data_IF_360730306971
#
_entry.id   IF_360730306971
#
_cell.length_a   1.000
_cell.length_b   1.000
_cell.length_c   1.000
_cell.angle_alpha   90.00
_cell.angle_beta   90.00
_cell.angle_gamma   90.00
#
_symmetry.space_group_name_H-M   'P 1'
#
loop_
_entity.id
_entity.type
_entity.pdbx_description
1 polymer ?
#
# COMPACT_ATOMS: atom_id res chain seq x y z
N UNK A 1 -24.92 24.88 38.20
CA UNK A 1 -24.38 23.75 37.29
C UNK A 1 -24.60 23.33 36.43
N UNK A 2 -24.66 24.24 35.31
CA UNK A 2 -25.83 23.47 33.61
C UNK A 2 -24.65 23.87 32.75
N UNK A 3 -23.20 23.86 32.68
CA UNK A 3 -22.67 24.79 31.45
C UNK A 3 -21.62 23.70 31.40
N UNK A 4 -21.81 22.44 30.80
CA UNK A 4 -21.05 21.75 30.43
C UNK A 4 -21.02 20.54 29.44
N UNK A 5 -22.27 20.43 29.16
CA UNK A 5 -22.74 19.18 28.30
C UNK A 5 -22.41 19.99 26.99
N UNK A 6 -23.25 21.22 26.85
CA UNK A 6 -23.44 21.93 24.69
C UNK A 6 -22.06 21.82 24.31
N UNK A 7 -20.97 22.32 25.00
CA UNK A 7 -19.55 21.85 24.48
C UNK A 7 -19.00 20.85 23.65
N UNK A 8 -19.66 20.17 23.59
CA UNK A 8 -19.07 18.52 23.86
C UNK A 8 -19.68 17.98 22.57
N UNK A 9 -21.03 17.88 22.42
CA UNK A 9 -21.84 17.73 21.29
C UNK A 9 -21.32 18.92 19.58
N UNK A 10 -21.09 20.27 20.00
CA UNK A 10 -20.66 21.18 19.07
C UNK A 10 -19.39 20.99 19.11
N UNK A 11 -18.49 20.21 19.34
CA UNK A 11 -17.10 19.80 19.07
C UNK A 11 -16.91 18.60 18.04
N UNK A 12 -18.14 17.56 18.45
CA UNK A 12 -18.27 16.56 17.64
C UNK A 12 -18.74 16.63 16.41
N UNK A 13 -19.88 17.72 16.26
CA UNK A 13 -20.09 17.94 15.19
C UNK A 13 -20.53 18.45 14.39
N UNK A 14 -18.88 19.58 14.06
CA UNK A 14 -18.98 20.94 13.44
C UNK A 14 -19.00 21.10 12.11
N UNK A 15 -19.95 20.51 11.46
CA UNK A 15 -20.60 20.56 10.31
C UNK A 15 -21.79 20.83 10.51
N UNK A 16 -22.40 21.87 9.91
CA UNK A 16 -23.65 22.43 10.09
C UNK A 16 -24.35 21.50 9.07
N UNK A 17 -25.12 20.68 9.15
CA UNK A 17 -26.38 20.02 9.26
C UNK A 17 -27.60 20.19 9.14
N UNK A 18 -28.10 20.68 8.08
CA UNK A 18 -30.03 20.96 7.29
C UNK A 18 -29.59 20.01 8.52
N UNK A 19 -31.06 19.84 9.41
CA UNK A 19 -31.36 18.69 10.73
C UNK A 19 -31.88 17.57 10.77
N UNK A 20 -31.05 17.02 9.98
CA UNK A 20 -31.15 15.46 9.96
C UNK A 20 -30.54 14.87 11.21
N UNK A 21 -30.72 14.23 11.93
CA UNK A 21 -30.16 13.56 13.00
C UNK A 21 -29.78 12.25 12.24
N UNK A 22 -28.65 11.96 12.46
CA UNK A 22 -27.70 11.18 12.15
C UNK A 22 -28.01 10.24 12.92
N UNK A 23 -28.78 9.19 12.86
CA UNK A 23 -28.47 7.97 13.93
C UNK A 23 -27.46 7.16 13.61
N UNK A 24 -25.78 7.37 14.25
CA UNK A 24 -24.99 6.45 13.93
C UNK A 24 -25.05 5.12 14.04
N UNK A 25 -26.11 4.73 15.28
CA UNK A 25 -25.76 3.49 16.19
C UNK A 25 -26.64 2.75 14.90
N UNK A 26 -28.03 3.19 13.82
CA UNK A 26 -28.25 2.93 13.55
C UNK A 26 -27.68 2.00 12.03
N UNK A 27 -26.68 3.30 11.48
CA UNK A 27 -25.41 2.60 10.58
C UNK A 27 -24.99 1.90 10.91
N UNK A 28 -24.25 1.57 11.97
CA UNK A 28 -23.28 0.19 12.73
C UNK A 28 -24.07 -0.53 12.58
N UNK A 29 -25.68 -0.46 13.50
CA UNK A 29 -26.57 -1.90 13.61
C UNK A 29 -26.80 -2.55 12.40
N UNK A 30 -27.36 -1.58 11.57
CA UNK A 30 -27.70 -2.04 9.62
C UNK A 30 -26.65 -2.61 9.03
N UNK A 31 -25.05 -2.38 9.91
CA UNK A 31 -24.41 -2.90 9.08
C UNK A 31 -24.26 -2.99 7.68
N UNK A 32 -24.60 -1.72 7.00
CA UNK A 32 -24.95 -1.20 5.18
C UNK A 32 -24.05 -1.46 4.69
N UNK A 33 -23.11 0.29 4.62
CA UNK A 33 -22.06 0.61 3.53
C UNK A 33 -20.30 0.78 4.52
N UNK A 34 -19.48 0.13 4.27
CA UNK A 34 -18.68 0.66 4.60
C UNK A 34 -17.65 1.11 3.45
N UNK A 35 -16.94 2.10 3.71
CA UNK A 35 -16.55 3.09 2.56
C UNK A 35 -15.12 3.47 2.92
N UNK A 36 -13.71 2.93 2.26
CA UNK A 36 -12.23 2.99 3.27
C UNK A 36 -11.41 3.62 1.60
N UNK A 37 -11.35 4.75 2.01
CA UNK A 37 -10.36 5.73 0.77
C UNK A 37 -8.78 5.08 1.55
N UNK A 38 -8.14 4.43 0.82
CA UNK A 38 -7.08 4.13 1.01
C UNK A 38 -5.42 5.82 0.72
N UNK A 39 -4.66 5.33 0.94
CA UNK A 39 -3.36 6.67 0.98
C UNK A 39 -2.64 6.28 -0.38
N UNK A 40 -1.65 6.93 -0.81
CA UNK A 40 -0.74 6.66 -1.41
C UNK A 40 0.40 6.26 -1.24
N UNK A 41 0.51 5.44 0.25
CA UNK A 41 1.51 4.44 0.51
C UNK A 41 0.92 2.83 0.72
N UNK A 42 1.36 2.45 -0.18
CA UNK A 42 1.00 0.58 -0.07
C UNK A 42 0.69 0.15 1.04
N UNK A 43 1.82 0.23 1.94
CA UNK A 43 2.59 -0.44 3.00
C UNK A 43 1.78 -0.11 4.15
N UNK A 44 0.99 0.91 4.21
CA UNK A 44 0.23 1.72 5.44
C UNK A 44 -1.19 1.09 4.62
N UNK A 45 -1.61 1.18 3.69
CA UNK A 45 -2.54 0.22 2.83
C UNK A 45 -2.97 -1.00 2.76
N UNK A 46 -2.16 -1.63 3.05
CA UNK A 46 -1.85 -3.36 3.57
C UNK A 46 -1.74 -3.73 4.90
N UNK A 47 -1.20 -2.86 5.73
CA UNK A 47 -1.71 -2.50 7.71
C UNK A 47 -3.14 -2.43 7.68
N UNK A 48 -3.48 -1.29 6.85
CA UNK A 48 -4.66 -0.95 7.28
C UNK A 48 -5.61 -2.02 6.86
N UNK A 49 -5.49 -3.06 5.50
CA UNK A 49 -6.63 -4.17 5.31
C UNK A 49 -6.53 -5.25 5.90
N UNK A 50 -5.20 -5.80 6.62
CA UNK A 50 -4.85 -6.46 7.73
C UNK A 50 -5.58 -6.41 8.94
N UNK A 51 -6.26 -5.08 9.29
CA UNK A 51 -7.43 -4.82 10.43
C UNK A 51 -8.86 -5.00 9.75
N UNK A 52 -8.93 -4.54 8.72
CA UNK A 52 -9.98 -4.25 8.38
C UNK A 52 -10.92 -5.63 7.72
N UNK A 53 -9.74 -6.67 7.50
CA UNK A 53 -10.51 -8.03 6.61
C UNK A 53 -11.83 -8.26 7.19
N UNK A 54 -11.52 -8.51 8.64
CA UNK A 54 -12.94 -8.97 9.90
C UNK A 54 -14.42 -8.01 9.34
N UNK A 55 -14.07 -6.79 9.53
CA UNK A 55 -15.26 -5.98 9.37
C UNK A 55 -15.88 -6.49 7.86
N UNK A 56 -15.46 -6.53 6.62
CA UNK A 56 -15.91 -6.75 5.70
C UNK A 56 -16.71 -7.55 5.44
N UNK A 57 -16.67 -9.11 6.79
CA UNK A 57 -17.62 -10.36 6.49
C UNK A 57 -18.95 -9.52 7.64
N UNK A 58 -18.81 -8.39 8.17
CA UNK A 58 -19.97 -7.44 8.99
C UNK A 58 -20.78 -6.53 8.58
N UNK A 59 -19.90 -6.20 7.22
CA UNK A 59 -20.61 -4.49 6.39
C UNK A 59 -21.62 -5.84 5.51
N UNK A 60 -22.72 -5.29 5.14
CA UNK A 60 -23.54 -5.63 3.64
C UNK A 60 -22.24 -5.42 2.25
N UNK A 61 -22.32 -4.26 2.10
CA UNK A 61 -21.59 -3.78 1.31
C UNK A 61 -20.29 -3.18 1.67
N UNK A 62 -18.99 -3.42 0.72
CA UNK A 62 -17.45 -2.86 1.39
C UNK A 62 -17.27 -2.10 0.13
N UNK A 63 -16.89 -0.78 0.19
CA UNK A 63 -15.99 -0.26 -0.84
C UNK A 63 -14.64 0.14 -0.69
N UNK A 64 -13.36 -0.30 -1.03
CA UNK A 64 -11.81 0.37 -0.91
C UNK A 64 -11.97 1.24 -2.43
N UNK A 65 -11.46 2.32 -2.19
CA UNK A 65 -11.01 3.60 -2.84
C UNK A 65 -9.63 3.69 -2.59
N UNK A 66 -8.82 3.33 -4.11
CA UNK A 66 -7.62 3.57 -3.78
C UNK A 66 -6.95 4.48 -5.15
N UNK A 67 -5.57 4.69 -4.87
CA UNK A 67 -5.27 5.03 -6.14
C UNK A 67 -4.84 3.86 -7.47
N UNK A 68 -5.35 4.74 -8.64
CA UNK A 68 -5.20 3.63 -9.70
C UNK A 68 -3.73 2.63 -9.87
N UNK A 69 -2.77 3.01 -9.45
CA UNK A 69 -1.50 1.97 -9.51
C UNK A 69 -1.40 0.71 -8.55
N UNK A 70 -2.41 1.12 -7.50
CA UNK A 70 -2.77 0.12 -6.78
C UNK A 70 -3.59 -0.64 -6.85
N UNK A 71 -4.98 -0.75 -7.16
CA UNK A 71 -5.94 -1.10 -7.56
C UNK A 71 -5.88 -3.08 -7.98
N UNK A 72 -5.33 -3.12 -8.83
CA UNK A 72 -5.40 -4.46 -9.36
C UNK A 72 -4.29 -5.55 -8.54
N UNK A 73 -3.51 -5.27 -7.59
CA UNK A 73 -3.03 -5.47 -6.54
C UNK A 73 -3.89 -5.78 -5.62
N UNK A 74 -4.42 -4.72 -4.96
CA UNK A 74 -5.19 -4.75 -3.68
C UNK A 74 -6.27 -5.99 -4.19
N UNK A 75 -7.20 -5.73 -5.46
CA UNK A 75 -8.05 -6.91 -5.61
C UNK A 75 -7.68 -8.32 -5.20
N UNK A 76 -6.29 -8.55 -6.03
CA UNK A 76 -5.97 -9.85 -6.21
C UNK A 76 -5.23 -10.28 -4.64
N UNK A 77 -5.04 -9.44 -3.64
CA UNK A 77 -5.03 -10.35 -1.92
C UNK A 77 -6.12 -10.03 -1.51
N UNK A 78 -7.15 -9.28 -1.85
CA UNK A 78 -8.11 -9.58 -0.69
C UNK A 78 -9.13 -9.65 -1.72
N UNK A 79 -10.27 -10.87 -1.72
CA UNK A 79 -11.24 -11.03 -2.48
C UNK A 79 -12.65 -10.96 -1.40
N UNK A 80 -13.62 -10.80 -1.32
CA UNK A 80 -14.58 -11.01 -0.60
C UNK A 80 -15.84 -10.33 -1.51
N UNK A 81 -17.07 -11.60 -1.39
CA UNK A 81 -17.99 -10.96 -2.62
C UNK A 81 -18.43 -10.04 -2.03
N UNK A 82 -18.67 -9.23 -1.19
CA UNK A 82 -19.71 -7.86 -0.96
C UNK A 82 -18.38 -6.83 -1.08
N UNK A 83 -17.22 -6.77 -1.48
CA UNK A 83 -15.89 -6.15 -1.56
C UNK A 83 -15.77 -5.64 -3.23
N UNK A 84 -15.92 -4.45 -3.22
CA UNK A 84 -15.75 -3.59 -4.59
C UNK A 84 -14.80 -2.42 -4.17
N UNK A 85 -14.28 -2.68 -5.41
CA UNK A 85 -12.56 -1.98 -5.59
C UNK A 85 -13.16 -0.58 -6.30
N UNK A 86 -12.40 0.89 -6.18
CA UNK A 86 -12.73 1.69 -7.17
C UNK A 86 -11.17 2.84 -7.26
N UNK A 87 -11.06 3.54 -8.23
CA UNK A 87 -9.72 4.38 -8.36
C UNK A 87 -10.69 5.62 -7.68
N UNK A 88 -9.96 6.36 -7.25
CA UNK A 88 -10.16 7.92 -6.92
C UNK A 88 -10.63 8.36 -8.49
N UNK A 89 -11.67 9.35 -8.62
CA UNK A 89 -12.55 10.06 -9.52
C UNK A 89 -13.21 10.95 -8.79
N UNK A 90 -13.61 11.98 -9.90
CA UNK A 90 -14.27 13.23 -9.68
C UNK A 90 -15.58 12.34 -10.07
N UNK A 91 -16.18 11.60 -10.66
CA UNK A 91 -17.36 10.64 -11.06
C UNK A 91 -17.73 9.78 -10.08
N UNK A 92 -17.07 9.69 -8.84
CA UNK A 92 -17.53 8.58 -7.97
C UNK A 92 -19.43 9.48 -7.51
N UNK A 93 -19.90 8.47 -7.34
CA UNK A 93 -21.43 9.14 -6.86
C UNK A 93 -21.06 9.12 -5.45
N UNK A 94 -21.93 10.54 -4.61
CA UNK A 94 -22.29 10.50 -3.39
C UNK A 94 -22.49 8.65 -2.54
N UNK A 95 -22.01 8.73 -1.41
CA UNK A 95 -22.03 7.89 -0.33
C UNK A 95 -23.53 8.14 -0.17
N UNK A 96 -24.61 7.20 0.61
CA UNK A 96 -25.54 7.56 1.50
C UNK A 96 -25.37 6.45 2.52
N UNK A 97 -25.96 6.98 3.68
CA UNK A 97 -26.22 5.89 4.96
C UNK A 97 -24.88 5.21 5.21
N UNK A 98 -23.86 5.74 4.80
CA UNK A 98 -22.65 4.93 4.89
C UNK A 98 -21.59 4.99 6.11
N UNK A 99 -20.56 4.37 6.14
CA UNK A 99 -19.27 4.41 7.02
C UNK A 99 -18.04 4.74 6.45
N UNK A 100 -17.51 5.84 6.57
CA UNK A 100 -16.30 6.65 5.42
C UNK A 100 -15.08 6.62 6.82
N UNK A 101 -14.12 5.95 6.24
CA UNK A 101 -12.69 5.70 6.66
C UNK A 101 -11.68 6.21 5.95
N UNK A 102 -11.36 7.41 5.76
CA UNK A 102 -10.51 8.37 5.41
C UNK A 102 -8.98 8.43 5.74
N UNK A 103 -8.24 7.93 4.92
CA UNK A 103 -6.82 7.47 5.33
C UNK A 103 -6.24 8.47 3.96
N UNK A 104 -6.57 9.28 3.13
CA UNK A 104 -6.23 9.75 1.94
C UNK A 104 -6.52 11.14 2.50
N UNK A 105 -5.38 12.17 2.38
CA UNK A 105 -5.14 13.82 2.10
C UNK A 105 -5.38 14.54 0.74
N UNK A 106 -6.28 13.95 -0.44
CA UNK A 106 -5.68 14.31 -1.81
C UNK A 106 -7.49 15.07 -1.63
N UNK A 107 -7.38 16.10 -2.61
CA UNK A 107 -8.40 16.89 -2.92
C UNK A 107 -10.10 16.14 -3.38
N UNK A 108 -9.68 15.01 -3.90
CA UNK A 108 -10.71 14.13 -4.57
C UNK A 108 -11.61 13.12 -3.78
N UNK A 109 -10.53 12.89 -2.76
CA UNK A 109 -11.22 11.87 -1.36
C UNK A 109 -12.05 13.17 -0.65
N UNK A 110 -11.48 14.68 -0.20
CA UNK A 110 -12.62 15.73 0.23
C UNK A 110 -13.75 15.86 -0.19
N UNK A 111 -13.49 16.06 -1.63
CA UNK A 111 -14.62 16.61 -2.58
C UNK A 111 -15.56 14.54 -2.58
N UNK A 112 -15.68 14.05 -2.63
CA UNK A 112 -16.67 12.44 -2.33
C UNK A 112 -16.72 12.78 -1.15
N UNK A 113 -16.08 12.70 -0.02
CA UNK A 113 -16.69 13.03 1.24
C UNK A 113 -17.45 13.98 1.85
N UNK A 114 -17.34 15.13 0.93
CA UNK A 114 -18.31 16.68 1.04
C UNK A 114 -19.44 15.92 0.40
N UNK A 115 -19.60 15.35 -0.53
CA UNK A 115 -20.91 15.11 -1.25
C UNK A 115 -21.95 13.71 -0.48
N UNK A 116 -21.12 13.31 0.65
CA UNK A 116 -21.44 11.95 1.29
C UNK A 116 -22.63 12.50 1.71
N UNK A 117 -24.20 11.96 2.38
CA UNK A 117 -25.20 12.31 3.10
C UNK A 117 -25.16 11.30 3.91
N UNK A 118 -25.89 11.53 4.97
CA UNK A 118 -25.95 10.53 6.43
C UNK A 118 -24.98 9.56 6.26
N UNK A 119 -24.04 9.81 6.90
CA UNK A 119 -23.02 9.26 6.77
C UNK A 119 -22.15 9.13 8.34
N UNK A 120 -21.40 8.31 8.57
CA UNK A 120 -20.45 8.38 9.50
C UNK A 120 -19.11 8.83 8.82
N UNK A 121 -18.43 9.47 9.13
CA UNK A 121 -16.90 10.31 8.66
C UNK A 121 -15.77 10.37 9.45
N UNK A 122 -14.91 9.23 9.57
CA UNK A 122 -13.89 9.27 9.84
C UNK A 122 -12.74 9.60 9.08
N UNK A 123 -12.24 10.86 9.72
CA UNK A 123 -10.86 11.34 8.67
C UNK A 123 -9.90 11.65 9.18
N UNK A 124 -8.38 10.67 9.26
CA UNK A 124 -7.05 10.57 10.24
C UNK A 124 -6.41 12.43 10.20
N UNK A 125 -6.67 13.33 9.42
CA UNK A 125 -6.59 14.65 9.48
C UNK A 125 -7.78 15.81 10.38
N UNK A 126 -9.14 14.74 10.89
CA UNK A 126 -9.88 15.09 11.93
C UNK A 126 -10.79 16.33 11.09
N UNK A 127 -10.65 16.18 9.77
CA UNK A 127 -11.87 16.94 8.89
C UNK A 127 -13.22 16.09 9.04
N UNK A 128 -13.73 15.84 9.83
CA UNK A 128 -14.87 15.04 9.41
C UNK A 128 -16.05 14.62 10.92
N UNK A 129 -17.06 14.11 10.67
CA UNK A 129 -18.25 14.70 12.01
C UNK A 129 -17.98 13.90 13.03
N UNK A 130 -16.65 12.80 12.93
CA UNK A 130 -16.77 12.16 14.17
C UNK A 130 -15.32 12.28 14.10
N UNK A 131 -14.82 13.04 15.82
CA UNK A 131 -13.48 13.25 16.23
C UNK A 131 -13.28 12.74 17.17
N UNK A 132 -11.67 12.26 17.18
CA UNK A 132 -11.29 11.46 18.12
C UNK A 132 -9.93 12.42 19.17
N UNK A 133 -10.21 12.35 20.85
CA UNK A 133 -9.39 13.41 21.44
C UNK A 133 -8.95 12.67 22.24
N UNK A 134 -7.45 11.94 22.32
CA UNK A 134 -6.52 12.58 21.44
C UNK A 134 -6.53 12.26 20.32
N UNK A 135 -5.98 13.01 19.53
CA UNK A 135 -5.76 12.81 18.03
C UNK A 135 -4.74 11.63 17.57
N UNK A 136 -5.94 10.90 16.73
CA UNK A 136 -5.28 9.59 15.88
C UNK A 136 -3.58 9.85 15.43
N UNK A 137 -2.88 9.10 15.85
CA UNK A 137 -1.42 9.44 15.07
C UNK A 137 -1.09 8.66 13.86
N UNK A 138 -1.63 7.52 13.87
CA UNK A 138 -1.50 6.84 12.68
C UNK A 138 -2.60 6.37 12.36
N UNK A 139 -3.31 5.80 11.02
CA UNK A 139 -4.33 4.93 10.50
C UNK A 139 -4.69 3.86 11.59
N UNK A 140 -3.80 3.28 11.93
CA UNK A 140 -3.99 2.16 12.99
C UNK A 140 -4.52 2.63 14.32
N UNK A 141 -4.19 3.44 15.27
CA UNK A 141 -5.02 4.22 15.82
C UNK A 141 -6.04 4.67 15.96
N UNK A 142 -6.47 5.38 14.44
CA UNK A 142 -7.90 5.98 14.25
C UNK A 142 -8.56 4.34 13.83
N UNK A 143 -8.39 3.12 13.53
CA UNK A 143 -9.34 2.12 13.33
C UNK A 143 -9.72 1.76 14.68
N UNK A 144 -8.44 1.74 16.08
CA UNK A 144 -9.00 1.48 17.09
C UNK A 144 -9.81 2.28 17.94
N UNK A 145 -9.45 3.37 18.03
CA UNK A 145 -10.38 4.42 18.55
C UNK A 145 -11.73 4.49 17.85
N UNK A 146 -12.05 4.01 16.65
CA UNK A 146 -13.40 3.72 16.18
C UNK A 146 -14.01 2.22 16.26
N UNK A 147 -13.15 1.59 16.56
CA UNK A 147 -13.59 0.17 16.85
C UNK A 147 -14.05 0.17 18.48
N UNK A 148 -13.04 1.15 19.21
CA UNK A 148 -13.85 0.92 20.53
C UNK A 148 -14.84 2.12 20.54
N UNK A 149 -15.02 2.71 20.38
CA UNK A 149 -16.48 3.90 20.22
C UNK A 149 -17.42 3.01 19.84
N UNK A 150 -17.45 1.91 18.65
CA UNK A 150 -18.39 1.72 18.06
C UNK A 150 -18.78 0.13 18.12
N UNK A 151 -18.08 -0.80 19.61
CA UNK A 151 -17.55 -1.41 19.80
C UNK A 151 -17.39 -2.94 19.05
N UNK A 152 -16.71 -2.77 17.82
CA UNK A 152 -16.25 -3.68 17.09
C UNK A 152 -15.03 -4.27 17.56
N UNK A 153 -14.73 -5.58 16.88
CA UNK A 153 -13.55 -6.24 17.16
C UNK A 153 -12.72 -5.84 16.48
N UNK A 154 -11.22 -5.64 16.56
CA UNK A 154 -9.95 -5.09 15.80
C UNK A 154 -9.00 -5.89 16.33
N UNK A 155 -8.71 -6.87 15.43
CA UNK A 155 -7.37 -7.31 15.13
C UNK A 155 -6.51 -7.72 13.85
N UNK A 156 -5.33 -7.44 14.33
CA UNK A 156 -4.69 -7.80 12.92
C UNK A 156 -4.77 -9.14 12.07
N UNK A 157 -5.10 -9.61 11.07
CA UNK A 157 -5.09 -10.79 10.42
C UNK A 157 -4.00 -10.95 9.61
N UNK A 158 -3.70 -12.07 9.03
CA UNK A 158 -2.79 -12.40 8.90
C UNK A 158 -3.56 -12.63 7.06
N UNK A 159 -3.07 -11.75 5.89
CA UNK A 159 -3.41 -12.22 4.76
C UNK A 159 -2.17 -13.14 4.36
N UNK A 160 -3.14 -14.47 4.34
CA UNK A 160 -2.47 -15.25 3.00
C UNK A 160 -2.85 -14.93 1.42
N UNK A 161 -2.03 -15.03 1.00
CA UNK A 161 -2.63 -14.86 -0.66
C UNK A 161 -1.84 -16.24 -1.18
N UNK A 162 -2.25 -16.76 -2.34
CA UNK A 162 -1.66 -18.15 -3.07
C UNK A 162 -1.55 -17.08 -4.25
N UNK A 163 -0.16 -16.45 -4.56
CA UNK A 163 0.03 -16.37 -6.01
C UNK A 163 1.05 -17.66 -6.47
N UNK A 164 0.50 -18.00 -7.03
CA UNK A 164 1.03 -19.19 -8.06
C UNK A 164 -0.06 -19.66 -9.23
N UNK A 165 0.44 -20.56 -10.13
CA UNK A 165 0.01 -21.22 -11.64
C UNK A 165 -0.02 -20.91 -12.61
N UNK A 166 -0.79 -20.97 -13.70
CA UNK A 166 -0.54 -20.69 -14.93
C UNK A 166 -0.20 -19.13 -15.24
N UNK A 167 -0.63 -18.01 -14.17
CA UNK A 167 -0.15 -16.12 -14.27
C UNK A 167 1.07 -16.39 -14.00
N UNK A 168 1.98 -16.81 -13.09
CA UNK A 168 3.33 -16.83 -12.72
C UNK A 168 4.20 -17.55 -13.89
N UNK A 169 3.47 -18.32 -14.54
CA UNK A 169 4.54 -19.02 -15.82
C UNK A 169 4.80 -18.38 -16.78
N UNK A 170 3.96 -17.23 -17.30
CA UNK A 170 4.10 -16.26 -18.25
C UNK A 170 5.04 -15.15 -18.10
N UNK A 171 5.17 -15.02 -16.32
CA UNK A 171 6.31 -14.09 -16.45
C UNK A 171 7.43 -14.54 -16.38
N UNK A 172 7.66 -15.60 -15.85
CA UNK A 172 8.92 -16.48 -15.60
C UNK A 172 9.09 -17.05 -17.17
N UNK A 173 8.35 -16.99 -18.20
CA UNK A 173 8.51 -17.46 -19.46
C UNK A 173 9.31 -16.12 -19.96
N UNK A 174 9.93 -14.55 -19.46
CA UNK A 174 10.20 -13.50 -19.95
C UNK A 174 11.65 -13.88 -19.64
N UNK A 175 11.63 -14.75 -18.85
CA UNK A 175 13.18 -14.89 -18.10
C UNK A 175 14.16 -15.48 -19.04
N UNK A 176 13.24 -16.67 -19.49
CA UNK A 176 13.73 -18.13 -20.22
C UNK A 176 14.71 -18.19 -20.88
N UNK A 177 15.70 -17.22 -21.37
CA UNK A 177 16.20 -16.41 -22.35
C UNK A 177 17.90 -17.23 -21.83
N UNK A 178 18.53 -17.32 -20.93
CA UNK A 178 20.25 -17.63 -20.90
C UNK A 178 20.15 -17.87 -19.05
N UNK A 179 21.23 -18.63 -18.65
CA UNK A 179 21.24 -19.30 -17.23
C UNK A 179 21.78 -18.36 -16.27
N UNK A 180 21.69 -16.65 -16.37
CA UNK A 180 22.27 -16.16 -15.69
C UNK A 180 21.27 -15.33 -14.99
N UNK A 181 21.55 -14.93 -13.47
CA UNK A 181 20.75 -14.55 -12.52
C UNK A 181 19.75 -13.32 -13.00
N UNK A 182 18.50 -13.20 -12.70
CA UNK A 182 17.55 -12.09 -13.28
C UNK A 182 17.38 -10.93 -12.44
N UNK A 183 17.76 -9.64 -11.78
CA UNK A 183 17.77 -8.64 -11.10
C UNK A 183 16.56 -7.31 -11.57
N UNK A 184 15.44 -7.66 -10.76
CA UNK A 184 14.73 -6.15 -11.69
C UNK A 184 15.19 -5.37 -10.28
N UNK A 185 15.32 -3.90 -10.71
CA UNK A 185 15.71 -2.67 -10.11
C UNK A 185 15.12 -1.89 -9.89
N UNK A 186 14.44 -1.65 -8.90
CA UNK A 186 13.12 -0.65 -9.06
C UNK A 186 13.54 0.50 -8.54
N UNK A 187 13.71 2.05 -8.95
CA UNK A 187 14.18 3.29 -8.11
C UNK A 187 12.94 4.11 -8.29
N UNK A 188 12.97 5.07 -7.24
CA UNK A 188 12.21 5.83 -7.19
C UNK A 188 13.28 7.57 -7.34
N UNK A 189 13.73 7.90 -7.11
CA UNK A 189 14.43 9.06 -6.47
C UNK A 189 15.75 9.24 -7.72
N UNK A 190 16.75 8.01 -7.94
CA UNK A 190 17.69 8.20 -8.56
C UNK A 190 18.10 8.00 -10.01
N UNK A 191 18.01 9.94 -10.42
CA UNK A 191 17.81 10.35 -11.76
C UNK A 191 19.48 9.29 -11.99
N UNK A 192 18.82 8.38 -13.70
CA UNK A 192 20.37 8.02 -14.15
C UNK A 192 20.93 8.78 -14.28
N UNK A 193 21.95 8.28 -13.04
CA UNK A 193 23.11 8.97 -12.83
C UNK A 193 24.53 8.28 -12.84
N UNK A 194 25.53 8.19 -12.73
CA UNK A 194 26.87 7.71 -12.39
C UNK A 194 26.58 6.80 -11.75
N UNK A 195 26.23 6.93 -10.84
CA UNK A 195 26.26 5.88 -9.54
C UNK A 195 25.08 4.25 -10.20
N UNK A 196 24.39 4.52 -10.74
CA UNK A 196 23.22 3.59 -11.27
C UNK A 196 24.04 2.98 -12.53
N UNK A 197 24.65 3.63 -12.79
CA UNK A 197 26.07 2.80 -14.38
C UNK A 197 26.85 2.07 -13.47
N UNK A 198 27.42 2.77 -12.67
CA UNK A 198 28.65 1.95 -11.53
C UNK A 198 28.03 0.19 -10.75
N UNK A 199 26.67 0.89 -10.63
CA UNK A 199 25.91 -0.29 -9.72
C UNK A 199 25.52 -1.11 -11.11
N UNK A 200 25.23 -0.96 -12.26
CA UNK A 200 25.12 -1.94 -13.36
C UNK A 200 26.07 -2.61 -13.42
N UNK A 201 27.55 -1.55 -13.67
CA UNK A 201 28.69 -2.38 -14.18
C UNK A 201 29.16 -3.19 -12.98
N UNK A 202 29.47 -3.27 -11.55
CA UNK A 202 29.43 -3.78 -10.78
C UNK A 202 28.64 -5.24 -10.95
N UNK A 203 27.30 -5.10 -10.84
CA UNK A 203 26.15 -6.34 -10.78
C UNK A 203 26.80 -7.28 -11.97
N UNK A 204 26.81 -6.60 -13.38
CA UNK A 204 27.24 -7.20 -14.60
C UNK A 204 28.46 -8.41 -14.18
N UNK A 205 29.37 -7.22 -13.75
CA UNK A 205 31.11 -7.40 -13.43
C UNK A 205 30.43 -8.87 -12.68
N UNK A 206 29.97 -9.06 -11.49
CA UNK A 206 29.74 -10.18 -10.22
C UNK A 206 29.20 -11.31 -10.90
N UNK A 207 27.94 -11.20 -11.35
CA UNK A 207 27.03 -11.85 -11.72
C UNK A 207 26.78 -12.59 -12.82
N UNK A 208 27.37 -11.84 -13.78
CA UNK A 208 26.93 -11.43 -15.41
C UNK A 208 25.53 -11.84 -15.12
N UNK A 209 24.51 -10.80 -14.81
CA UNK A 209 23.53 -10.67 -14.54
C UNK A 209 22.30 -10.18 -15.34
N UNK A 210 21.43 -10.85 -16.02
CA UNK A 210 20.23 -10.21 -16.62
C UNK A 210 19.61 -9.07 -15.53
N UNK A 211 19.78 -7.95 -15.92
CA UNK A 211 18.97 -6.43 -15.37
C UNK A 211 17.97 -6.03 -16.22
N UNK A 212 16.70 -5.58 -15.22
CA UNK A 212 15.73 -5.13 -15.83
C UNK A 212 15.04 -4.13 -15.23
N UNK A 213 15.67 -2.74 -15.84
CA UNK A 213 14.86 -1.51 -14.72
C UNK A 213 13.91 -1.07 -14.59
N UNK A 214 13.21 -0.34 -13.96
CA UNK A 214 11.77 -0.11 -13.33
C UNK A 214 12.07 1.54 -12.90
N UNK A 215 10.55 2.47 -13.00
CA UNK A 215 10.58 3.32 -12.18
C UNK A 215 11.95 4.40 -12.75
N UNK A 216 13.23 4.02 -13.26
CA UNK A 216 14.10 4.49 -13.80
C UNK A 216 14.79 4.04 -15.12
N UNK A 217 15.02 5.33 -16.09
CA UNK A 217 15.24 4.52 -17.26
C UNK A 217 16.55 5.70 -17.54
N UNK A 218 17.17 4.38 -17.90
CA UNK A 218 19.07 4.15 -18.68
C UNK A 218 19.27 4.48 -19.60
N UNK A 219 19.32 5.55 -20.97
CA UNK A 219 19.36 5.82 -22.60
C UNK A 219 20.65 5.27 -22.88
N UNK A 220 20.82 4.71 -23.83
CA UNK A 220 22.27 4.68 -24.88
C UNK A 220 22.89 3.81 -24.16
N UNK A 221 22.69 2.79 -23.53
CA UNK A 221 23.99 1.78 -22.60
C UNK A 221 24.33 0.81 -23.67
N UNK A 222 25.48 0.21 -23.82
CA UNK A 222 26.05 -0.44 -24.53
C UNK A 222 25.70 -2.08 -23.72
N UNK A 223 25.50 -1.93 -21.98
CA UNK A 223 25.08 -3.18 -21.49
C UNK A 223 24.58 -4.15 -22.31
N UNK A 224 25.10 -5.89 -22.27
CA UNK A 224 24.27 -6.30 -22.93
C UNK A 224 23.49 -6.91 -21.65
N UNK A 225 22.05 -7.69 -21.86
CA UNK A 225 21.18 -8.12 -20.88
C UNK A 225 20.33 -7.28 -20.17
N UNK A 226 20.54 -5.69 -20.23
CA UNK A 226 20.01 -4.52 -19.59
C UNK A 226 18.99 -4.31 -20.48
N UNK A 227 17.75 -4.42 -20.20
CA UNK A 227 16.49 -4.01 -20.66
C UNK A 227 15.36 -3.14 -19.25
N UNK A 228 14.86 -1.76 -19.90
CA UNK A 228 13.99 -0.92 -19.04
C UNK A 228 12.53 -1.28 -19.32
N UNK A 229 12.06 -1.92 -18.46
CA UNK A 229 10.67 -2.25 -18.27
C UNK A 229 9.39 -0.75 -17.42
N UNK A 230 8.48 -0.68 -18.90
CA UNK A 230 7.27 0.22 -18.51
C UNK A 230 6.38 -0.80 -17.40
N UNK A 231 6.48 -0.21 -16.03
CA UNK A 231 5.30 -0.83 -15.70
C UNK A 231 4.16 -0.14 -15.26
N UNK A 232 2.81 -1.14 -15.31
CA UNK A 232 1.55 -0.16 -15.52
C UNK A 232 1.07 -0.30 -14.62
N UNK A 233 1.21 -0.94 -13.46
CA UNK A 233 0.70 -1.14 -11.75
C UNK A 233 1.64 -1.86 -11.00
N UNK A 234 0.86 -1.94 -9.57
CA UNK A 234 1.90 -2.51 -8.50
C UNK A 234 1.54 -3.94 -8.62
N UNK A 235 0.59 -4.44 -9.34
CA UNK A 235 0.94 -5.98 -9.52
C UNK A 235 1.43 -6.56 -10.19
N UNK A 236 1.59 -5.69 -11.69
CA UNK A 236 3.10 -6.44 -12.07
C UNK A 236 4.15 -6.05 -11.97
N UNK A 237 4.58 -5.16 -11.53
CA UNK A 237 5.73 -4.91 -10.16
C UNK A 237 6.01 -6.14 -9.69
N UNK A 238 4.87 -6.50 -8.51
CA UNK A 238 5.02 -7.33 -7.94
C UNK A 238 5.29 -8.49 -8.51
N UNK A 239 4.72 -9.20 -9.28
CA UNK A 239 5.16 -10.12 -9.95
C UNK A 239 6.40 -10.37 -10.83
N UNK A 240 6.63 -9.35 -11.06
CA UNK A 240 8.39 -9.10 -11.66
C UNK A 240 9.49 -9.26 -10.38
N UNK A 241 9.06 -8.76 -9.35
CA UNK A 241 10.15 -8.89 -8.12
C UNK A 241 9.84 -10.24 -7.39
N UNK A 242 8.79 -10.89 -7.62
CA UNK A 242 8.18 -12.41 -7.07
C UNK A 242 8.83 -13.42 -8.35
N UNK A 243 9.64 -13.24 -9.69
CA UNK A 243 10.10 -14.36 -10.67
C UNK A 243 11.56 -13.88 -10.52
N UNK A 244 12.21 -12.90 -10.38
CA UNK A 244 13.28 -12.57 -10.21
C UNK A 244 14.17 -13.53 -8.97
N UNK A 245 15.53 -13.34 -9.53
CA UNK A 245 16.09 -13.61 -8.17
C UNK A 245 16.33 -13.51 -7.14
N UNK A 246 16.06 -11.47 -7.55
CA UNK A 246 16.87 -10.61 -6.49
C UNK A 246 16.02 -9.53 -6.76
N UNK A 247 14.94 -8.34 -5.51
CA UNK A 247 14.86 -7.53 -6.45
C UNK A 247 15.49 -6.40 -5.46
N UNK A 248 15.73 -5.07 -6.07
CA UNK A 248 16.51 -3.92 -5.59
C UNK A 248 15.42 -2.76 -5.52
N UNK A 249 15.32 -2.02 -4.20
CA UNK A 249 14.85 -0.99 -4.44
C UNK A 249 14.87 0.38 -3.66
N UNK A 250 15.01 1.14 -3.75
CA UNK A 250 15.03 2.90 -2.56
C UNK A 250 13.69 2.79 -2.44
N UNK A 251 13.26 2.38 -2.60
CA UNK A 251 11.49 2.73 -2.21
C UNK A 251 11.19 1.65 -0.90
N UNK A 252 11.13 2.40 0.43
CA UNK A 252 10.75 1.52 1.49
C UNK A 252 9.51 1.32 1.70
N UNK A 253 8.37 2.15 0.89
CA UNK A 253 6.70 1.59 1.19
C UNK A 253 7.02 0.27 0.13
N UNK A 254 7.73 0.17 -0.96
CA UNK A 254 7.75 -1.18 -2.11
C UNK A 254 7.99 -2.50 -0.90
N UNK A 255 9.51 -2.20 -0.49
CA UNK A 255 10.34 -3.12 0.14
C UNK A 255 9.80 -3.76 1.67
N UNK A 256 9.24 -2.55 2.27
CA UNK A 256 8.07 -3.50 3.42
C UNK A 256 6.67 -4.30 2.68
N UNK A 257 5.97 -3.92 1.64
CA UNK A 257 4.80 -4.67 1.59
C UNK A 257 5.49 -5.92 1.02
N UNK A 258 6.33 -5.70 0.17
CA UNK A 258 6.82 -7.21 -0.76
C UNK A 258 7.64 -8.34 1.04
N UNK A 259 7.81 -7.12 1.38
CA UNK A 259 8.13 -8.58 2.96
C UNK A 259 7.35 -9.51 2.97
N UNK A 260 6.17 -8.97 3.09
CA UNK A 260 4.89 -10.08 3.58
C UNK A 260 4.64 -11.32 2.64
N UNK A 261 5.35 -11.47 1.13
CA UNK A 261 5.61 -12.42 0.11
C UNK A 261 6.77 -13.18 -0.08
N UNK A 262 7.93 -13.39 0.53
CA UNK A 262 9.16 -14.14 0.66
C UNK A 262 9.15 -13.78 -0.95
N UNK A 263 9.78 -12.55 -0.97
CA UNK A 263 10.57 -11.62 -2.05
C UNK A 263 11.59 -11.44 -1.26
N UNK A 264 13.07 -12.59 -2.57
CA UNK A 264 14.61 -11.69 -1.59
C UNK A 264 14.67 -10.48 -2.37
N UNK A 265 14.90 -9.50 -1.41
CA UNK A 265 15.18 -8.41 -1.63
C UNK A 265 16.10 -7.79 -1.17
N UNK A 266 16.75 -6.68 -1.52
CA UNK A 266 18.05 -5.58 -1.14
C UNK A 266 17.26 -4.47 -1.58
N UNK A 267 17.09 -3.64 -0.24
CA UNK A 267 17.00 -2.42 0.28
C UNK A 267 18.01 -1.05 0.18
N UNK A 268 18.06 -0.33 -0.75
CA UNK A 268 18.96 0.84 -0.99
C UNK A 268 18.76 1.88 -0.21
N UNK A 269 19.29 2.21 1.20
CA UNK A 269 18.76 3.25 1.86
C UNK A 269 19.93 3.23 3.15
N UNK A 270 19.82 4.47 3.90
CA UNK A 270 20.51 4.16 5.39
C UNK A 270 19.35 3.36 5.73
N UNK A 271 19.79 2.98 7.12
CA UNK A 271 19.06 2.19 8.46
C UNK A 271 18.80 2.47 9.38
N UNK A 272 17.52 3.31 8.55
CA UNK A 272 16.83 4.15 9.63
C UNK A 272 15.53 3.38 9.83
N UNK A 273 16.08 2.52 11.42
CA UNK A 273 14.81 1.63 11.70
C UNK A 273 13.34 1.12 11.47
N UNK A 274 13.27 0.13 11.86
CA UNK A 274 12.15 -0.78 11.13
C UNK A 274 12.34 -1.25 9.95
N UNK A 275 13.32 -2.03 9.78
CA UNK A 275 13.76 -2.81 8.51
C UNK A 275 13.70 -4.23 8.87
N UNK A 276 13.10 -4.88 9.69
CA UNK A 276 13.15 -5.93 10.51
C UNK A 276 12.94 -7.29 10.13
N UNK A 277 12.39 -7.65 8.56
CA UNK A 277 11.83 -9.18 8.29
C UNK A 277 13.56 -9.99 7.46
N UNK A 278 12.91 -11.12 7.83
CA UNK A 278 14.22 -12.33 7.02
C UNK A 278 14.67 -11.87 5.55
N UNK A 279 13.39 -11.48 4.35
CA UNK A 279 13.65 -11.64 3.48
C UNK A 279 14.23 -9.83 2.68
N UNK A 280 14.49 -9.00 3.78
CA UNK A 280 15.04 -7.41 3.32
C UNK A 280 16.21 -7.71 3.50
N UNK A 281 17.58 -7.11 2.79
CA UNK A 281 18.49 -7.41 3.13
C UNK A 281 19.02 -5.37 2.83
N UNK A 282 19.59 -4.95 3.66
CA UNK A 282 19.57 -3.69 4.06
C UNK A 282 20.87 -3.00 3.35
N UNK A 283 21.21 -2.35 2.39
CA UNK A 283 22.41 -1.78 1.62
C UNK A 283 22.68 -0.50 1.72
N UNK A 284 23.43 0.33 2.65
CA UNK A 284 23.92 1.72 2.35
C UNK A 284 24.69 2.07 1.49
N UNK A 285 23.96 2.94 0.37
CA UNK A 285 24.96 3.21 -0.67
C UNK A 285 26.49 3.83 -0.27
N UNK A 286 27.49 3.59 -1.38
CA UNK A 286 29.08 3.57 -1.01
C UNK A 286 29.98 1.96 -0.67
N UNK A 287 28.86 1.37 -0.38
CA UNK A 287 29.54 -0.58 0.36
C UNK A 287 29.42 -1.18 -0.34
N UNK A 288 30.20 -1.19 -1.86
CA UNK A 288 29.45 -2.32 -2.87
C UNK A 288 30.31 -3.22 -2.46
N UNK A 289 31.12 -4.11 -2.13
CA UNK A 289 31.39 -5.26 -1.39
C UNK A 289 30.84 -5.83 -0.54
N UNK A 290 29.98 -4.87 -0.07
CA UNK A 290 28.71 -5.62 0.85
C UNK A 290 27.84 -6.09 0.48
N UNK A 291 27.16 -5.04 -0.81
CA UNK A 291 26.20 -5.85 -1.76
C UNK A 291 26.71 -6.87 -2.80
N UNK A 292 27.97 -7.37 -2.87
CA UNK A 292 27.92 -8.29 -3.79
C UNK A 292 28.24 -9.45 -2.80
N UNK A 293 28.47 -9.35 -1.64
CA UNK A 293 28.44 -10.67 -0.61
C UNK A 293 27.46 -10.67 -0.06
N UNK A 294 26.30 -9.79 0.38
CA UNK A 294 24.97 -9.90 0.72
C UNK A 294 23.96 -10.93 -0.23
N UNK A 295 23.87 -10.24 -1.83
CA UNK A 295 23.63 -10.85 -3.38
C UNK A 295 24.17 -12.54 -2.88
N UNK A 296 25.06 -12.79 -3.10
CA UNK A 296 26.57 -14.02 -3.13
C UNK A 296 25.27 -14.83 -2.13
N UNK A 297 25.59 -14.40 -1.06
CA UNK A 297 24.90 -15.21 0.16
C UNK A 297 23.27 -15.16 -0.32
N UNK A 298 22.32 -14.61 -0.86
CA UNK A 298 20.64 -14.59 -1.46
C UNK A 298 20.98 -15.73 -2.27
N UNK A 299 21.71 -16.12 -3.26
CA UNK A 299 21.61 -15.93 -4.14
C UNK A 299 22.01 -18.23 -4.45
N UNK A 300 22.80 -18.25 -2.76
CA UNK A 300 22.89 -19.82 -3.10
C UNK A 300 22.20 -20.44 -1.69
N UNK A 301 21.08 -19.83 -1.64
CA UNK A 301 20.29 -20.76 -1.00
C UNK A 301 18.77 -20.96 -2.13
#
# INVERSE_FOLDING_TARGET
MIFKKKNFLDRFFKRSLDSEQLNFSALIRQRQNLIVMFSENPAENFEILSYLKSWFEIFEKNTIILPAFQIAFFEKIVSVENLSFRVFSSRISAYENSIVLNFNGNQIARKIIDSCKNSIVCDIDNFSNVRFYPLPQNPISLLREFAAFFNLEIQSQKITVVFGGKHDSGIKTKFLHNKFPHFIIHLREMKADKNLEILIKKMKFYFSANIYLTGVFLKNHDFPNLENLKISNLLELFQLARACDIFLTDDKNLANIFSHFEINQVFIGKENKKINSRNIHVYEEDKILELVNMIQEILKK
#
